data_IF_965086105863
#
_entry.id   IF_965086105863
#
_cell.length_a   1.000
_cell.length_b   1.000
_cell.length_c   1.000
_cell.angle_alpha   90.00
_cell.angle_beta   90.00
_cell.angle_gamma   90.00
#
_symmetry.space_group_name_H-M   'P 1'
#
loop_
_entity.id
_entity.type
_entity.pdbx_description
1 polymer ?
#
# COMPACT_ATOMS: atom_id res chain seq x y z
N UNK A 1 22.51 -21.21 7.40
CA UNK A 1 22.60 -21.05 5.67
C UNK A 1 21.74 -20.43 4.64
N UNK A 2 20.17 -20.53 5.35
CA UNK A 2 18.91 -19.97 4.37
C UNK A 2 19.16 -18.85 4.86
N UNK A 3 19.09 -18.44 5.66
CA UNK A 3 19.02 -16.90 5.92
C UNK A 3 19.94 -15.82 5.88
N UNK A 4 21.46 -16.23 5.46
CA UNK A 4 22.48 -15.72 5.38
C UNK A 4 22.21 -15.17 3.64
N UNK A 5 21.58 -16.74 2.86
CA UNK A 5 20.84 -16.53 1.68
C UNK A 5 19.75 -15.14 0.83
N UNK A 6 19.14 -14.97 2.30
CA UNK A 6 17.95 -13.73 2.05
C UNK A 6 18.44 -12.73 2.23
N UNK A 7 19.33 -12.43 3.12
CA UNK A 7 20.10 -11.01 3.04
C UNK A 7 20.25 -10.46 1.65
N UNK A 8 20.14 -10.59 0.54
CA UNK A 8 20.43 -9.85 -0.42
C UNK A 8 18.76 -9.92 -1.42
N UNK A 9 18.15 -10.55 -1.35
CA UNK A 9 16.18 -10.70 -1.48
C UNK A 9 16.09 -9.82 -0.83
N UNK A 10 15.89 -9.90 0.52
CA UNK A 10 14.95 -9.23 1.95
C UNK A 10 15.43 -7.88 1.80
N UNK A 11 16.47 -7.26 1.53
CA UNK A 11 17.11 -6.11 1.65
C UNK A 11 16.61 -5.15 0.62
N UNK A 12 16.39 -6.01 -0.68
CA UNK A 12 16.42 -5.52 -1.93
C UNK A 12 14.69 -5.53 -2.41
N UNK A 13 13.99 -6.09 -1.57
CA UNK A 13 12.56 -6.67 -1.90
C UNK A 13 11.61 -5.02 -1.11
N UNK A 14 11.04 -4.78 -1.99
CA UNK A 14 9.61 -3.61 -1.40
C UNK A 14 8.34 -4.72 -0.94
N UNK A 15 8.19 -5.75 -1.31
CA UNK A 15 7.20 -6.65 -1.14
C UNK A 15 6.72 -7.16 0.06
N UNK A 16 6.16 -7.86 0.21
CA UNK A 16 5.93 -8.80 1.43
C UNK A 16 6.27 -10.19 1.24
N UNK A 17 7.13 -10.59 2.35
CA UNK A 17 7.81 -11.85 2.30
C UNK A 17 7.33 -13.09 3.38
N UNK A 18 6.67 -13.80 2.25
CA UNK A 18 6.17 -15.22 2.94
C UNK A 18 6.88 -16.84 3.18
N UNK A 19 6.51 -17.57 4.06
CA UNK A 19 7.59 -18.26 4.51
C UNK A 19 6.48 -19.32 4.05
N UNK A 20 7.11 -20.67 3.13
CA UNK A 20 6.31 -21.54 2.60
C UNK A 20 7.12 -22.78 3.10
N UNK A 21 6.63 -23.73 3.78
CA UNK A 21 6.81 -25.01 4.43
C UNK A 21 5.85 -25.96 5.29
N UNK A 22 6.46 -26.64 5.91
CA UNK A 22 5.80 -27.36 6.78
C UNK A 22 5.98 -26.59 8.27
N UNK A 23 4.61 -27.03 9.22
CA UNK A 23 4.44 -26.11 10.40
C UNK A 23 6.02 -25.72 11.14
N UNK A 24 6.62 -27.01 10.87
CA UNK A 24 7.91 -27.52 12.32
C UNK A 24 8.90 -26.55 11.34
N UNK A 25 9.59 -27.04 10.14
CA UNK A 25 10.37 -26.01 8.94
C UNK A 25 10.15 -24.49 9.54
N UNK A 26 8.95 -23.82 9.22
CA UNK A 26 8.55 -22.90 9.08
C UNK A 26 8.66 -22.46 10.53
N UNK A 27 8.41 -22.90 11.91
CA UNK A 27 8.62 -22.50 13.21
C UNK A 27 9.69 -22.41 13.31
N UNK A 28 11.15 -23.39 12.59
CA UNK A 28 11.93 -23.08 13.45
C UNK A 28 12.96 -22.21 12.58
N UNK A 29 12.55 -22.20 11.52
CA UNK A 29 13.19 -21.11 10.69
C UNK A 29 12.48 -19.07 11.07
N UNK A 30 12.13 -19.19 11.43
CA UNK A 30 11.25 -18.17 12.91
C UNK A 30 11.71 -17.71 13.53
N UNK A 31 11.93 -18.68 14.26
CA UNK A 31 12.76 -18.74 15.80
C UNK A 31 13.83 -18.07 15.65
N UNK A 32 14.41 -18.82 14.19
CA UNK A 32 16.39 -18.56 14.24
C UNK A 32 16.65 -17.58 13.36
N UNK A 33 15.36 -16.90 12.42
CA UNK A 33 15.23 -15.78 11.32
C UNK A 33 15.47 -14.34 12.17
N UNK A 34 16.35 -13.73 11.58
CA UNK A 34 16.60 -12.23 11.87
C UNK A 34 15.45 -11.63 11.38
N UNK A 35 15.37 -11.90 10.19
CA UNK A 35 14.17 -11.31 9.42
C UNK A 35 13.12 -11.48 9.95
N UNK A 36 12.48 -12.06 10.76
CA UNK A 36 11.26 -12.31 11.16
C UNK A 36 10.46 -10.57 11.39
N UNK A 37 10.51 -9.60 11.03
CA UNK A 37 10.01 -8.69 10.85
C UNK A 37 9.49 -8.23 9.73
N UNK A 38 10.42 -8.67 8.55
CA UNK A 38 9.62 -8.53 7.43
C UNK A 38 8.92 -9.65 6.93
N UNK A 39 8.99 -10.75 7.30
CA UNK A 39 7.57 -11.79 7.60
C UNK A 39 6.64 -11.75 7.69
N UNK A 40 5.93 -11.24 5.87
CA UNK A 40 4.35 -11.56 6.52
C UNK A 40 2.91 -11.94 6.45
N UNK A 41 3.75 -13.41 6.38
CA UNK A 41 2.80 -14.80 6.77
C UNK A 41 3.81 -15.91 6.52
N UNK A 42 2.98 -17.15 7.21
CA UNK A 42 3.43 -18.47 6.70
C UNK A 42 2.56 -18.95 6.27
N UNK A 43 2.93 -20.10 5.29
CA UNK A 43 1.98 -21.24 4.53
C UNK A 43 2.76 -22.26 4.80
N UNK A 44 1.75 -23.17 5.99
CA UNK A 44 2.18 -24.53 6.44
C UNK A 44 1.70 -25.31 5.92
N UNK A 45 2.26 -25.95 4.26
CA UNK A 45 2.20 -26.36 3.68
C UNK A 45 3.58 -26.97 2.81
N UNK A 46 3.87 -27.95 3.15
CA UNK A 46 5.08 -28.66 2.54
C UNK A 46 4.60 -28.85 1.05
N UNK A 47 5.85 -28.38 -0.10
CA UNK A 47 5.87 -29.14 -1.54
C UNK A 47 6.55 -29.72 -2.08
N UNK A 48 6.63 -30.40 -2.64
CA UNK A 48 7.59 -31.40 -3.76
C UNK A 48 8.27 -30.48 -3.74
N UNK A 49 10.09 -31.09 -4.04
CA UNK A 49 10.96 -30.30 -5.07
C UNK A 49 10.93 -30.56 -6.44
N UNK A 50 11.14 -29.20 -6.99
CA UNK A 50 10.87 -29.26 -8.24
C UNK A 50 9.94 -28.37 -8.87
N UNK A 51 8.89 -28.31 -7.83
CA UNK A 51 7.76 -27.15 -8.05
C UNK A 51 8.12 -25.63 -8.66
N UNK A 52 6.88 -26.02 -9.87
CA UNK A 52 7.77 -24.86 -10.68
C UNK A 52 6.71 -23.39 -9.81
N UNK A 53 7.46 -22.30 -9.98
CA UNK A 53 6.90 -20.82 -9.63
C UNK A 53 5.31 -20.64 -9.82
N UNK A 54 4.82 -21.07 -10.39
CA UNK A 54 3.36 -20.74 -10.94
C UNK A 54 2.49 -21.64 -9.50
N UNK A 55 3.12 -22.81 -9.55
CA UNK A 55 2.43 -23.94 -8.26
C UNK A 55 2.51 -23.53 -7.20
N UNK A 56 3.85 -22.51 -7.07
CA UNK A 56 4.22 -22.47 -5.64
C UNK A 56 3.53 -20.63 -5.40
N UNK A 57 3.07 -19.64 -6.60
CA UNK A 57 2.38 -19.29 -6.72
C UNK A 57 1.09 -19.08 -6.27
N UNK A 58 0.30 -20.51 -6.74
CA UNK A 58 -1.16 -20.66 -6.22
C UNK A 58 -1.18 -20.82 -4.73
N UNK A 59 0.16 -21.77 -4.35
CA UNK A 59 -0.34 -22.50 -2.96
C UNK A 59 0.01 -20.83 -2.00
N UNK A 60 0.58 -19.89 -2.31
CA UNK A 60 1.39 -18.86 -1.49
C UNK A 60 -0.70 -17.60 -1.69
N UNK A 61 -0.85 -17.32 -2.85
CA UNK A 61 -1.64 -16.31 -3.01
C UNK A 61 -2.46 -16.08 -2.29
N UNK A 62 -3.62 -16.86 -1.73
CA UNK A 62 -4.20 -16.86 -0.68
C UNK A 62 -3.85 -15.99 0.85
N UNK A 63 -2.90 -16.50 0.99
CA UNK A 63 -2.10 -16.11 2.32
C UNK A 63 -1.84 -14.37 1.66
N UNK A 64 -1.32 -14.12 0.42
CA UNK A 64 -1.24 -13.05 0.02
C UNK A 64 -2.36 -12.25 0.22
N UNK A 65 -3.61 -12.60 -0.12
CA UNK A 65 -4.82 -11.74 -0.46
C UNK A 65 -5.36 -11.89 0.97
N UNK A 66 -5.12 -12.72 1.97
CA UNK A 66 -5.60 -12.43 3.25
C UNK A 66 -4.64 -11.03 4.02
N UNK A 67 -3.20 -11.28 3.89
CA UNK A 67 -1.90 -10.15 4.20
C UNK A 67 -2.86 -9.05 3.50
N UNK A 68 -3.07 -8.58 2.44
CA UNK A 68 -3.44 -7.31 1.32
C UNK A 68 -5.20 -7.26 2.07
N UNK A 69 -5.52 -7.52 2.27
CA UNK A 69 -7.26 -7.67 3.14
C UNK A 69 -6.96 -6.94 4.53
N UNK A 70 -6.07 -7.83 5.69
CA UNK A 70 -5.67 -7.20 6.91
C UNK A 70 -5.13 -5.49 6.38
N UNK A 71 -4.03 -5.40 5.66
CA UNK A 71 -3.75 -4.01 5.67
C UNK A 71 -4.70 -3.34 5.08
N UNK A 72 -5.53 -3.36 4.35
CA UNK A 72 -6.52 -2.09 3.49
C UNK A 72 -6.81 -2.09 5.60
N UNK A 73 -7.49 -3.04 5.70
CA UNK A 73 -8.87 -3.01 7.11
C UNK A 73 -7.86 -1.92 8.33
N UNK A 74 -6.21 -2.36 8.70
CA UNK A 74 -5.95 -1.52 9.41
C UNK A 74 -5.52 -0.04 8.82
N UNK A 75 -5.43 -0.13 7.56
CA UNK A 75 -5.44 1.86 6.56
C UNK A 75 -6.60 2.33 7.40
N UNK A 76 -7.94 2.00 6.71
CA UNK A 76 -9.30 2.16 7.06
C UNK A 76 -9.43 2.55 8.67
N UNK A 77 -9.10 1.98 9.84
CA UNK A 77 -9.08 1.76 11.20
C UNK A 77 -8.28 3.28 11.69
N UNK A 78 -6.85 3.60 10.64
CA UNK A 78 -6.12 4.50 11.05
C UNK A 78 -6.55 6.18 10.43
N UNK A 79 -7.29 5.93 9.64
CA UNK A 79 -8.02 6.61 9.05
C UNK A 79 -8.92 7.11 10.29
N UNK A 80 -10.22 6.26 10.60
CA UNK A 80 -11.13 6.28 11.58
C UNK A 80 -10.20 7.22 12.91
N UNK A 81 -9.29 6.51 13.42
CA UNK A 81 -8.42 7.39 14.33
C UNK A 81 -7.94 8.70 14.48
N UNK A 82 -7.83 8.86 13.08
CA UNK A 82 -7.15 10.64 12.53
C UNK A 82 -8.54 11.25 12.35
N UNK A 83 -9.96 10.92 12.46
CA UNK A 83 -11.03 12.27 12.04
C UNK A 83 -11.03 12.39 13.99
N UNK A 84 -11.02 11.47 14.66
CA UNK A 84 -11.21 12.04 16.31
C UNK A 84 -10.14 12.69 16.71
N UNK A 85 -8.93 12.55 15.71
CA UNK A 85 -7.58 13.71 16.25
C UNK A 85 -7.75 14.84 15.44
N UNK A 86 -8.65 14.93 14.87
CA UNK A 86 -8.86 16.02 13.65
C UNK A 86 -7.89 16.06 12.72
N UNK A 87 -7.20 15.46 12.15
CA UNK A 87 -5.61 15.17 11.47
C UNK A 87 -6.01 14.12 10.62
N UNK A 88 -7.17 14.65 9.82
CA UNK A 88 -8.17 13.74 8.39
C UNK A 88 -8.24 15.08 7.47
N UNK A 89 -7.90 14.50 6.23
CA UNK A 89 -8.30 15.38 5.08
C UNK A 89 -8.83 14.30 4.14
N UNK A 90 -9.76 14.72 3.47
CA UNK A 90 -10.53 13.72 2.28
C UNK A 90 -10.79 14.87 1.15
N UNK A 91 -11.35 14.18 -0.13
CA UNK A 91 -11.46 14.45 -1.07
C UNK A 91 -9.84 14.96 -1.56
N UNK A 92 -10.50 15.10 -3.26
CA UNK A 92 -8.97 15.34 -3.47
C UNK A 92 -8.54 16.34 -3.81
N UNK A 93 -9.17 17.61 -3.57
CA UNK A 93 -8.97 18.84 -3.71
C UNK A 93 -7.79 19.45 -1.85
N UNK A 94 -8.83 18.61 -1.15
CA UNK A 94 -7.53 18.98 -0.17
C UNK A 94 -6.84 18.36 0.50
N UNK A 95 -6.79 16.76 0.10
CA UNK A 95 -5.55 15.91 -0.44
C UNK A 95 -3.92 16.23 -1.15
N UNK A 96 -4.92 16.84 -2.55
CA UNK A 96 -3.60 17.32 -3.24
C UNK A 96 -3.02 18.36 -2.41
N UNK A 97 -3.74 19.62 -1.99
CA UNK A 97 -2.61 20.67 -0.75
C UNK A 97 -2.15 20.22 -0.33
N UNK A 98 -2.22 19.18 0.44
CA UNK A 98 -1.83 18.81 1.59
C UNK A 98 -0.54 17.73 1.60
N UNK A 99 -0.68 16.84 0.60
CA UNK A 99 0.24 16.21 -0.02
C UNK A 99 1.20 16.87 -0.55
N UNK A 100 1.25 17.88 -1.01
CA UNK A 100 2.26 18.98 -1.63
C UNK A 100 2.74 19.80 -0.48
N UNK A 101 2.43 20.14 0.93
CA UNK A 101 3.09 20.59 1.72
C UNK A 101 3.60 19.47 2.63
N UNK A 102 3.79 18.07 2.22
CA UNK A 102 4.38 17.10 2.79
C UNK A 102 3.77 16.99 4.37
N UNK A 103 2.53 17.11 4.02
CA UNK A 103 2.01 16.64 5.66
C UNK A 103 1.56 15.34 5.34
N UNK A 104 1.13 14.43 4.61
CA UNK A 104 0.54 12.89 4.61
C UNK A 104 1.70 11.94 5.45
N UNK A 105 1.11 11.31 6.60
CA UNK A 105 1.26 10.10 6.72
C UNK A 105 0.84 8.70 6.33
N UNK A 106 -0.35 8.71 5.96
CA UNK A 106 -0.80 7.60 5.20
C UNK A 106 -1.91 8.20 4.68
N UNK A 107 -1.90 8.26 3.23
CA UNK A 107 -2.68 8.14 2.16
C UNK A 107 -3.55 6.97 1.89
N UNK A 108 -4.75 6.87 2.09
CA UNK A 108 -5.62 5.60 1.28
C UNK A 108 -6.53 6.40 0.01
N UNK A 109 -6.53 5.35 -0.95
CA UNK A 109 -7.32 5.64 -2.30
C UNK A 109 -7.73 4.89 -2.47
N UNK A 110 -9.23 4.82 -3.27
CA UNK A 110 -9.87 3.40 -4.14
C UNK A 110 -9.08 3.33 -5.39
N UNK A 111 -9.27 1.74 -5.34
CA UNK A 111 -8.47 1.41 -6.52
C UNK A 111 -8.54 1.75 -8.08
N UNK A 112 -9.68 1.98 -8.27
CA UNK A 112 -9.52 2.65 -9.78
C UNK A 112 -10.56 4.07 -9.50
N UNK A 113 -9.61 4.91 -8.35
CA UNK A 113 -9.96 6.33 -8.44
C UNK A 113 -8.87 6.92 -9.56
N UNK A 114 -9.13 7.82 -10.59
CA UNK A 114 -8.13 8.32 -11.49
C UNK A 114 -8.96 9.69 -11.62
N UNK A 115 -8.58 10.38 -11.68
CA UNK A 115 -9.10 12.29 -12.32
C UNK A 115 -8.12 12.77 -12.90
N UNK A 116 -7.93 13.71 -14.08
CA UNK A 116 -7.73 14.03 -14.90
C UNK A 116 -8.05 15.66 -14.68
N UNK A 117 -7.16 16.82 -14.18
CA UNK A 117 -6.79 17.96 -13.77
C UNK A 117 -5.68 18.64 -14.22
N UNK A 118 -6.19 19.91 -14.18
CA UNK A 118 -5.17 20.86 -14.20
C UNK A 118 -4.50 21.11 -12.99
N UNK A 119 -2.90 21.50 -12.54
CA UNK A 119 -2.61 21.91 -11.58
C UNK A 119 -2.05 22.93 -11.72
N UNK A 120 -2.75 24.17 -10.44
CA UNK A 120 -2.01 25.43 -10.56
C UNK A 120 -1.89 26.03 -8.77
N UNK A 121 -0.43 25.31 -8.80
CA UNK A 121 0.17 25.30 -7.29
C UNK A 121 -0.57 24.43 -6.58
N UNK A 122 -1.56 24.68 -5.51
CA UNK A 122 -1.97 24.04 -4.46
C UNK A 122 -3.32 23.94 -4.75
N UNK A 123 -3.97 24.37 -5.92
CA UNK A 123 -5.34 23.82 -6.92
C UNK A 123 -5.25 23.28 -7.90
N UNK A 124 -6.87 22.60 -7.63
CA UNK A 124 -7.16 21.42 -8.59
C UNK A 124 -8.34 22.18 -9.55
N UNK A 125 -7.50 22.30 -10.86
CA UNK A 125 -8.78 22.62 -11.47
C UNK A 125 -9.62 21.59 -12.57
N UNK A 126 -10.91 21.13 -12.55
CA UNK A 126 -11.06 19.94 -13.14
C UNK A 126 -11.54 20.18 -14.72
N UNK A 127 -11.00 19.26 -15.47
CA UNK A 127 -11.26 19.63 -16.73
C UNK A 127 -12.08 18.81 -17.60
N UNK A 128 -12.26 19.10 -18.60
CA UNK A 128 -14.01 18.00 -19.52
C UNK A 128 -12.92 17.22 -20.67
N UNK A 129 -11.07 17.88 -20.95
CA UNK A 129 -10.83 17.16 -21.91
C UNK A 129 -9.23 16.87 -21.71
N UNK A 130 -9.19 15.40 -20.86
CA UNK A 130 -8.04 15.22 -20.55
C UNK A 130 -6.37 15.36 -21.33
N UNK A 131 -7.06 15.98 -22.83
CA UNK A 131 -6.00 15.85 -23.51
C UNK A 131 -5.43 17.41 -23.71
N UNK A 132 -6.12 18.29 -23.06
CA UNK A 132 -5.74 19.82 -23.23
C UNK A 132 -4.55 20.26 -22.70
N UNK A 133 -4.14 21.17 -23.10
CA UNK A 133 -2.60 21.34 -23.09
C UNK A 133 -2.51 21.51 -21.17
N UNK A 134 -1.64 21.32 -20.65
CA UNK A 134 -1.05 21.38 -19.19
C UNK A 134 -1.76 20.81 -18.52
N UNK A 135 -3.05 20.07 -18.83
CA UNK A 135 -3.55 18.96 -17.99
C UNK A 135 -2.59 17.51 -17.56
N UNK A 136 -2.72 17.13 -16.11
CA UNK A 136 -2.16 16.42 -15.86
C UNK A 136 -3.11 14.86 -16.23
N UNK A 137 -2.74 13.76 -16.70
CA UNK A 137 -3.67 12.79 -17.19
C UNK A 137 -4.59 12.16 -15.63
N UNK A 138 -3.75 12.17 -14.76
CA UNK A 138 -3.81 11.44 -13.49
C UNK A 138 -3.48 12.17 -12.02
N UNK A 139 -4.29 13.34 -11.49
CA UNK A 139 -3.47 13.28 -10.69
C UNK A 139 -3.33 12.68 -9.19
N UNK A 140 -4.28 11.76 -8.92
CA UNK A 140 -4.17 10.58 -8.06
C UNK A 140 -2.71 9.96 -7.94
N UNK A 141 -2.33 9.76 -8.73
CA UNK A 141 -0.68 9.12 -9.00
C UNK A 141 0.37 10.08 -8.76
N UNK A 142 0.08 11.64 -8.88
CA UNK A 142 0.81 12.48 -8.88
C UNK A 142 0.91 12.71 -6.55
N UNK A 143 -0.13 12.63 -6.54
CA UNK A 143 -0.53 12.55 -4.66
C UNK A 143 0.45 11.06 -4.14
N UNK A 144 -0.15 9.93 -5.10
CA UNK A 144 0.65 8.90 -4.30
C UNK A 144 2.13 9.25 -4.59
N UNK A 145 2.46 9.91 -5.57
CA UNK A 145 4.63 10.21 -5.75
C UNK A 145 4.31 11.03 -4.91
N UNK A 146 4.04 12.04 -4.73
CA UNK A 146 4.28 13.04 -3.50
C UNK A 146 4.63 12.62 -1.97
N UNK A 147 3.63 12.03 -1.81
CA UNK A 147 3.16 11.09 -0.28
C UNK A 147 4.37 10.22 0.12
N UNK A 148 4.92 9.34 -1.13
CA UNK A 148 5.67 8.46 -1.55
C UNK A 148 7.26 9.17 -1.08
N UNK A 149 7.63 9.90 -1.88
CA UNK A 149 8.21 11.07 -1.75
C UNK A 149 9.03 10.98 -0.76
N UNK A 150 8.15 11.82 -0.10
CA UNK A 150 7.82 12.38 1.21
C UNK A 150 8.21 11.85 2.26
N UNK A 151 8.32 10.06 2.47
CA UNK A 151 8.21 9.06 3.41
C UNK A 151 6.76 8.74 3.73
N UNK A 152 5.88 9.43 3.22
CA UNK A 152 4.25 8.80 3.90
C UNK A 152 4.39 7.51 3.52
N UNK A 153 3.00 6.70 3.95
CA UNK A 153 2.45 5.58 3.06
C UNK A 153 1.41 5.71 1.92
N UNK A 154 1.31 4.74 1.71
CA UNK A 154 -0.04 4.17 0.57
C UNK A 154 -0.69 3.12 1.05
N UNK A 155 -2.01 3.34 0.63
CA UNK A 155 -2.56 2.22 1.02
C UNK A 155 -3.89 2.18 -0.26
N UNK A 156 -3.71 1.09 -0.87
CA UNK A 156 -5.02 1.38 -2.32
C UNK A 156 -5.82 0.26 -1.07
N UNK A 157 -7.52 0.35 -1.37
CA UNK A 157 -8.45 -0.03 -0.91
C UNK A 157 -9.65 -0.35 -2.02
N UNK A 158 -10.36 -1.32 -1.75
CA UNK A 158 -11.29 -1.62 -2.66
C UNK A 158 -12.74 -0.28 -3.13
N UNK A 159 -13.04 -0.32 -4.37
CA UNK A 159 -13.55 0.83 -4.44
C UNK A 159 -15.37 0.48 -3.52
N UNK A 160 -15.20 1.70 -3.47
CA UNK A 160 -16.56 1.78 -2.57
C UNK A 160 -16.47 1.93 -0.71
N UNK A 161 -14.98 1.95 -0.66
CA UNK A 161 -14.32 1.40 0.62
C UNK A 161 -14.31 3.25 1.30
N UNK A 162 -14.53 4.28 0.41
CA UNK A 162 -13.90 5.65 1.00
C UNK A 162 -14.99 6.36 0.37
N UNK A 163 -16.51 5.96 -0.11
CA UNK A 163 -17.25 6.57 -0.07
C UNK A 163 -17.54 8.19 0.91
N UNK A 164 -17.91 8.03 1.72
CA UNK A 164 -17.99 9.29 2.75
C UNK A 164 -16.79 10.02 2.68
N UNK A 165 -15.57 9.70 1.80
CA UNK A 165 -14.60 10.93 1.59
C UNK A 165 -13.93 11.00 0.43
N UNK A 166 -15.12 11.21 -1.05
CA UNK A 166 -14.78 11.32 -1.89
C UNK A 166 -13.83 10.68 -2.68
N UNK A 167 -13.60 8.98 -2.20
CA UNK A 167 -12.53 7.70 -2.31
C UNK A 167 -11.43 8.11 -2.10
N UNK A 168 -10.87 9.36 -1.73
CA UNK A 168 -9.18 9.36 -0.92
C UNK A 168 -9.36 10.28 -0.10
N UNK A 169 -8.68 9.51 0.97
CA UNK A 169 -8.57 10.31 2.06
C UNK A 169 -6.76 10.40 2.52
N UNK A 170 -6.09 11.37 3.59
CA UNK A 170 -5.21 11.36 3.60
C UNK A 170 -5.26 11.59 5.34
N UNK A 171 -4.41 11.00 6.30
CA UNK A 171 -3.91 11.19 7.75
C UNK A 171 -2.60 11.67 7.71
N UNK A 172 -2.73 13.00 8.35
CA UNK A 172 -1.57 13.79 8.30
C UNK A 172 -1.02 13.77 9.57
N UNK A 173 -0.15 14.13 9.50
CA UNK A 173 1.69 14.02 10.43
C UNK A 173 1.24 14.59 11.68
N UNK A 174 0.63 15.71 11.80
CA UNK A 174 0.45 16.77 12.92
C UNK A 174 -0.88 17.51 12.34
#
# INVERSE_FOLDING_TARGET
>A
EVDLGLDEYVNGATGPVFVLGTRERAAAFLAASRHRRRIAGVVARGLPAGESVAQVARVVWPAVEDWMGRRQEEAILELEDAVGARRLAAGIDEVWSLAQDGRGDLLVVEESYALAARADGDRLERVVDPRAPGVVDDVVDEVIESVMTRGGRVAIVADGSLEERDRIALKLRY
#
